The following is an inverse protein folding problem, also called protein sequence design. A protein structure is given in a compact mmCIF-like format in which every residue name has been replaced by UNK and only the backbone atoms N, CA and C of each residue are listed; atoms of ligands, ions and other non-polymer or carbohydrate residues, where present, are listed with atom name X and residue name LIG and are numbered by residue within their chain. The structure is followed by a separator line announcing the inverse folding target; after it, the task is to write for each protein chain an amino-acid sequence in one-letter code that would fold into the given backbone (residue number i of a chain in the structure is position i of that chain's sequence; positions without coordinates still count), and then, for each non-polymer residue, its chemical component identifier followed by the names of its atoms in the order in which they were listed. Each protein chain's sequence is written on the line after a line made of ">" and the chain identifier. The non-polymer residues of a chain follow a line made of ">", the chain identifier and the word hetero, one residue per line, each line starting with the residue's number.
data_IF_060721314054
#
_entry.id   IF_060721314054
#
_cell.length_a   1.000
_cell.length_b   1.000
_cell.length_c   1.000
_cell.angle_alpha   90.00
_cell.angle_beta   90.00
_cell.angle_gamma   90.00
#
_symmetry.space_group_name_H-M   'P 1'
#
loop_
_entity.id
_entity.type
_entity.pdbx_description
1 polymer ?
#
# COMPACT_ATOMS: atom_id res chain seq x y z
N UNK A 1 12.27 -28.32 13.37
CA UNK A 1 13.47 -28.09 13.65
C UNK A 1 15.12 -28.10 13.14
N UNK A 2 14.77 -29.13 12.06
CA UNK A 2 16.34 -29.32 11.42
C UNK A 2 15.81 -28.64 9.87
N UNK A 3 16.78 -27.88 8.97
CA UNK A 3 16.79 -27.76 8.03
C UNK A 3 17.70 -27.88 6.83
N UNK A 4 17.43 -28.38 5.44
CA UNK A 4 18.52 -28.90 4.39
C UNK A 4 19.20 -30.04 4.89
N UNK A 5 18.13 -31.05 5.55
CA UNK A 5 18.38 -32.14 6.32
C UNK A 5 19.30 -32.74 5.10
N UNK A 6 20.36 -34.04 5.55
CA UNK A 6 21.02 -35.16 4.41
C UNK A 6 20.70 -36.54 5.30
N UNK A 7 19.59 -37.28 5.23
CA UNK A 7 18.87 -37.48 3.69
C UNK A 7 17.45 -36.25 4.02
N UNK A 8 17.58 -36.10 2.63
CA UNK A 8 16.14 -34.62 3.02
C UNK A 8 15.20 -35.04 3.47
N UNK A 9 14.56 -36.48 4.08
CA UNK A 9 13.58 -36.95 4.61
C UNK A 9 14.16 -37.69 5.56
N UNK A 10 14.07 -37.25 6.70
CA UNK A 10 14.34 -38.11 8.12
C UNK A 10 12.75 -39.25 8.22
N UNK A 11 13.71 -40.25 8.25
CA UNK A 11 12.77 -41.59 8.25
C UNK A 11 13.44 -42.34 9.79
N UNK A 12 12.36 -42.26 10.56
CA UNK A 12 12.89 -43.44 12.14
C UNK A 12 12.64 -44.77 11.35
N UNK A 13 13.59 -45.74 11.54
CA UNK A 13 13.65 -46.43 11.86
C UNK A 13 12.54 -47.74 12.66
N UNK A 14 11.66 -48.39 12.32
CA UNK A 14 10.22 -48.88 13.02
C UNK A 14 10.66 -49.62 14.41
N UNK A 15 11.98 -50.28 13.75
CA UNK A 15 12.59 -51.34 14.43
C UNK A 15 13.44 -51.08 15.70
N UNK A 16 14.46 -49.54 15.18
CA UNK A 16 15.56 -49.68 16.21
C UNK A 16 15.31 -48.00 17.07
N UNK A 17 14.07 -47.58 16.48
CA UNK A 17 13.77 -46.06 16.77
C UNK A 17 15.16 -45.44 16.61
N UNK A 18 15.96 -45.67 15.78
CA UNK A 18 16.93 -44.41 15.88
C UNK A 18 16.61 -43.35 14.17
N UNK A 19 16.80 -42.01 14.17
CA UNK A 19 16.81 -41.68 13.14
C UNK A 19 17.80 -41.38 11.88
N UNK A 20 17.56 -41.27 10.89
CA UNK A 20 18.79 -41.17 9.59
C UNK A 20 19.55 -40.00 9.78
N UNK A 21 19.27 -39.09 10.17
CA UNK A 21 19.73 -37.91 10.21
C UNK A 21 20.86 -37.49 10.24
N UNK A 22 22.41 -37.26 9.38
CA UNK A 22 23.47 -37.42 9.20
C UNK A 22 23.75 -35.59 9.33
N UNK A 23 23.66 -34.65 8.94
CA UNK A 23 23.88 -33.08 8.55
C UNK A 23 22.36 -32.43 8.20
N UNK A 24 22.87 -31.50 8.90
CA UNK A 24 21.28 -30.05 9.12
C UNK A 24 22.14 -29.30 8.62
N UNK A 25 21.70 -28.08 8.03
CA UNK A 25 22.20 -26.61 7.29
C UNK A 25 21.90 -25.16 8.39
N UNK A 26 20.24 -25.74 8.97
CA UNK A 26 19.74 -24.54 9.62
C UNK A 26 18.40 -25.19 10.68
N UNK A 27 19.03 -24.56 11.91
CA UNK A 27 18.23 -24.84 13.06
C UNK A 27 17.23 -24.05 13.05
N UNK A 28 16.08 -24.57 13.70
CA UNK A 28 14.98 -23.63 14.12
C UNK A 28 14.58 -23.92 15.62
N UNK A 29 14.92 -22.75 16.36
CA UNK A 29 14.17 -23.10 17.94
C UNK A 29 13.29 -21.72 18.37
N UNK A 30 12.24 -21.86 18.41
CA UNK A 30 11.37 -20.77 19.38
C UNK A 30 10.96 -21.27 21.10
N UNK A 31 11.01 -20.09 21.25
CA UNK A 31 10.51 -20.05 22.68
C UNK A 31 8.48 -19.55 22.67
N UNK A 32 8.17 -20.54 23.00
CA UNK A 32 6.41 -20.48 22.98
C UNK A 32 6.26 -19.48 24.37
N UNK A 33 5.34 -18.53 24.22
CA UNK A 33 5.12 -17.69 25.09
C UNK A 33 3.30 -17.71 24.89
N UNK A 34 2.97 -17.13 26.32
CA UNK A 34 1.41 -17.24 26.45
C UNK A 34 0.93 -16.06 26.99
N UNK A 35 -0.12 -15.68 26.54
CA UNK A 35 -0.47 -14.30 27.26
C UNK A 35 -1.53 -14.79 28.13
N UNK A 36 -1.32 -14.49 29.24
CA UNK A 36 -2.57 -14.82 30.68
C UNK A 36 -3.16 -13.59 30.75
N UNK A 37 -3.98 -14.01 31.36
CA UNK A 37 -4.91 -12.65 32.07
C UNK A 37 -4.09 -11.56 33.24
N UNK A 38 -3.87 -10.52 32.43
CA UNK A 38 -3.72 -9.27 32.77
C UNK A 38 -1.87 -9.27 32.24
N UNK A 39 -1.30 -10.26 31.42
CA UNK A 39 -0.49 -10.01 31.00
C UNK A 39 -0.84 -8.89 29.50
N UNK A 40 -0.17 -7.59 29.28
CA UNK A 40 -0.59 -6.62 28.18
C UNK A 40 0.46 -6.89 26.90
N UNK A 41 0.13 -6.24 26.22
CA UNK A 41 0.95 -6.47 24.45
C UNK A 41 2.36 -5.95 24.57
N UNK A 42 2.11 -4.60 25.48
CA UNK A 42 3.38 -4.46 25.61
C UNK A 42 4.49 -4.73 26.58
N UNK A 43 4.32 -5.90 27.52
CA UNK A 43 4.82 -6.96 27.95
C UNK A 43 5.43 -7.78 27.00
N UNK A 44 4.57 -8.35 26.16
CA UNK A 44 5.23 -9.23 25.37
C UNK A 44 6.45 -8.81 24.07
N UNK A 45 5.93 -7.13 24.15
CA UNK A 45 7.15 -6.26 22.94
C UNK A 45 8.09 -6.76 23.41
N UNK A 46 8.35 -5.95 24.91
CA UNK A 46 9.28 -5.91 25.72
C UNK A 46 10.04 -7.29 25.92
N UNK A 47 9.47 -8.37 25.82
CA UNK A 47 10.65 -9.88 25.93
C UNK A 47 10.91 -9.70 24.24
N UNK A 48 10.28 -9.56 23.31
CA UNK A 48 10.55 -9.96 21.74
C UNK A 48 11.55 -9.00 21.68
N UNK A 49 12.06 -7.66 22.46
CA UNK A 49 12.70 -6.73 21.85
C UNK A 49 14.08 -7.14 22.86
N UNK A 50 13.93 -7.59 23.89
CA UNK A 50 14.93 -8.26 24.90
C UNK A 50 15.61 -9.30 24.13
N UNK A 51 14.88 -10.29 23.38
CA UNK A 51 15.57 -11.03 22.71
C UNK A 51 16.38 -10.57 21.42
N UNK A 52 16.22 -9.56 20.73
CA UNK A 52 16.90 -8.97 19.63
C UNK A 52 17.50 -8.54 20.26
N UNK A 53 17.77 -7.87 20.93
CA UNK A 53 19.66 -6.81 21.57
C UNK A 53 20.36 -8.40 22.11
N UNK A 54 19.68 -9.58 22.65
CA UNK A 54 20.74 -10.71 23.02
C UNK A 54 21.24 -11.24 21.32
N UNK A 55 20.35 -11.27 20.54
CA UNK A 55 20.65 -12.21 19.15
C UNK A 55 21.68 -10.61 18.56
N UNK A 56 21.32 -9.84 17.88
CA UNK A 56 22.78 -8.71 17.82
C UNK A 56 23.46 -8.49 18.31
N UNK A 57 23.55 -8.74 19.49
CA UNK A 57 24.95 -8.75 20.17
C UNK A 57 25.74 -9.80 20.38
N UNK A 58 25.34 -11.38 20.19
CA UNK A 58 25.37 -12.58 19.83
C UNK A 58 26.04 -12.51 18.34
N UNK A 59 25.09 -11.51 17.26
CA UNK A 59 25.71 -12.03 15.75
C UNK A 59 27.23 -10.74 15.77
N UNK A 60 26.96 -9.80 16.70
CA UNK A 60 28.45 -8.62 16.64
C UNK A 60 29.31 -9.62 16.61
N UNK A 61 29.45 -10.37 18.09
CA UNK A 61 30.51 -10.74 19.06
C UNK A 61 31.00 -12.41 17.93
N UNK A 62 30.25 -12.77 17.25
CA UNK A 62 30.50 -14.22 16.15
C UNK A 62 30.92 -13.38 15.46
N UNK A 63 31.99 -13.77 15.03
CA UNK A 63 32.58 -13.68 13.50
C UNK A 63 32.21 -14.45 12.32
N UNK A 64 30.76 -14.55 12.31
CA UNK A 64 30.60 -15.29 10.99
C UNK A 64 29.94 -16.49 11.08
N UNK A 65 30.65 -17.33 11.82
CA UNK A 65 30.30 -18.46 12.23
C UNK A 65 29.25 -19.03 12.28
N UNK A 66 28.34 -18.66 13.04
CA UNK A 66 27.22 -18.89 13.30
C UNK A 66 26.07 -17.43 13.10
N UNK A 67 25.28 -16.89 12.18
CA UNK A 67 24.46 -16.11 12.18
C UNK A 67 23.24 -16.21 12.62
N UNK A 68 22.20 -15.74 13.82
CA UNK A 68 20.70 -15.67 14.00
C UNK A 68 19.99 -14.66 13.72
N UNK A 69 18.96 -15.60 13.06
CA UNK A 69 17.89 -14.79 12.57
C UNK A 69 16.79 -14.83 13.00
N UNK A 70 15.99 -13.55 13.81
CA UNK A 70 14.99 -13.62 14.69
C UNK A 70 13.65 -13.46 13.77
N UNK A 71 12.11 -13.64 14.05
CA UNK A 71 11.19 -13.18 13.55
C UNK A 71 10.16 -13.33 15.03
N UNK A 72 9.77 -12.04 15.15
CA UNK A 72 8.53 -11.49 16.09
C UNK A 72 7.55 -11.07 15.39
N UNK A 73 6.47 -10.81 16.01
CA UNK A 73 5.41 -10.01 15.53
C UNK A 73 5.67 -8.57 15.19
N UNK A 74 6.11 -8.25 16.91
CA UNK A 74 6.38 -6.99 17.15
C UNK A 74 7.94 -6.34 15.75
N UNK A 75 8.45 -7.21 15.41
CA UNK A 75 9.72 -7.24 14.38
C UNK A 75 9.22 -6.77 12.81
N UNK A 76 8.44 -7.54 12.99
CA UNK A 76 7.30 -7.28 11.35
C UNK A 76 6.80 -6.34 11.27
N UNK A 77 5.89 -5.75 12.48
CA UNK A 77 5.49 -4.54 12.46
C UNK A 77 5.85 -3.52 12.30
N UNK A 78 7.16 -3.57 13.06
CA UNK A 78 8.39 -1.95 13.04
C UNK A 78 9.07 -2.36 11.66
N UNK A 79 9.44 -3.33 10.78
CA UNK A 79 10.05 -3.41 9.67
C UNK A 79 8.71 -2.91 8.71
N UNK A 80 7.56 -2.66 8.48
CA UNK A 80 6.48 -2.49 7.97
C UNK A 80 6.64 -1.00 8.54
N UNK A 81 7.05 -0.28 9.28
CA UNK A 81 6.43 1.06 9.89
C UNK A 81 7.68 1.69 9.56
N UNK A 82 8.85 1.20 9.75
CA UNK A 82 10.45 1.91 9.50
C UNK A 82 10.07 1.98 8.43
N UNK A 83 9.92 1.50 7.15
CA UNK A 83 9.90 1.00 5.43
C UNK A 83 9.12 2.40 5.15
N UNK A 84 7.90 2.50 5.70
CA UNK A 84 7.02 3.50 5.36
C UNK A 84 7.53 4.60 5.90
N UNK A 85 8.01 5.31 7.08
CA UNK A 85 8.72 6.00 7.76
C UNK A 85 9.60 7.06 6.93
N UNK A 86 10.92 6.02 5.92
CA UNK A 86 12.02 6.02 5.31
C UNK A 86 11.39 7.06 4.09
N UNK A 87 10.44 5.77 3.89
CA UNK A 87 10.14 6.21 2.24
C UNK A 87 9.17 8.01 2.37
N UNK A 88 8.75 8.65 3.15
CA UNK A 88 8.29 9.94 3.57
C UNK A 88 9.25 11.06 3.36
N UNK A 89 10.60 10.49 3.73
CA UNK A 89 11.38 11.17 3.10
C UNK A 89 11.39 11.53 1.73
N UNK A 90 11.25 10.35 0.69
CA UNK A 90 11.34 10.60 -1.10
C UNK A 90 10.18 11.42 -1.14
N UNK A 91 9.01 11.17 -0.72
CA UNK A 91 8.22 11.76 -0.76
C UNK A 91 8.21 13.46 -0.71
N UNK A 92 8.78 13.61 0.47
CA UNK A 92 8.93 15.09 0.69
C UNK A 92 9.83 15.59 -0.31
N UNK A 93 10.95 15.10 -0.86
CA UNK A 93 11.66 15.08 -1.89
C UNK A 93 11.00 15.76 -3.58
N UNK A 94 9.84 14.60 -3.27
CA UNK A 94 9.37 15.04 -4.89
C UNK A 94 8.55 15.63 -4.35
N UNK A 95 7.42 16.05 -3.40
CA UNK A 95 7.06 17.14 -3.14
C UNK A 95 7.92 18.80 -3.29
N UNK A 96 8.92 18.46 -3.29
CA UNK A 96 9.83 20.12 -3.50
C UNK A 96 10.01 19.76 -4.87
N UNK A 97 10.47 18.72 -5.58
CA UNK A 97 10.72 18.67 -7.09
C UNK A 97 9.50 19.19 -8.02
N UNK A 98 8.02 18.50 -7.68
CA UNK A 98 6.98 19.40 -8.12
C UNK A 98 6.52 20.65 -7.62
N UNK A 99 6.73 21.17 -6.54
CA UNK A 99 7.10 22.55 -6.45
C UNK A 99 7.84 23.55 -7.58
N UNK A 100 9.26 22.98 -7.45
CA UNK A 100 10.26 23.40 -8.36
C UNK A 100 9.45 23.88 -9.99
N UNK A 101 8.77 22.29 -10.57
CA UNK A 101 8.34 22.18 -11.47
C UNK A 101 6.95 23.22 -11.98
N UNK A 102 6.74 23.23 -10.90
CA UNK A 102 5.10 24.54 -11.18
C UNK A 102 5.93 25.86 -11.15
N UNK A 103 6.53 26.10 -10.48
CA UNK A 103 7.35 27.53 -10.47
C UNK A 103 7.94 27.35 -11.75
N UNK A 104 8.69 27.00 -12.67
CA UNK A 104 8.96 27.02 -13.86
C UNK A 104 8.21 26.89 -14.79
N UNK A 105 7.16 26.13 -15.17
CA UNK A 105 6.53 25.19 -16.11
C UNK A 105 4.74 26.33 -15.85
N UNK A 106 4.35 26.60 -14.71
CA UNK A 106 3.32 27.88 -14.59
C UNK A 106 3.45 28.93 -14.55
N UNK A 107 4.19 29.38 -15.24
CA UNK A 107 4.97 30.95 -15.85
C UNK A 107 6.11 31.33 -16.93
N UNK A 108 6.01 32.18 -17.26
CA UNK A 108 7.09 32.60 -18.55
C UNK A 108 8.15 33.39 -17.63
N UNK A 109 9.44 32.72 -18.27
CA UNK A 109 10.23 33.97 -17.95
C UNK A 109 10.56 35.45 -17.72
N UNK A 110 9.20 35.73 -17.61
CA UNK A 110 9.26 37.80 -17.53
C UNK A 110 8.64 37.79 -15.93
N UNK A 111 9.18 39.15 -15.70
CA UNK A 111 9.14 39.31 -14.25
C UNK A 111 7.57 39.41 -13.80
N UNK A 112 6.57 39.64 -14.99
CA UNK A 112 5.73 40.06 -15.35
C UNK A 112 4.66 38.77 -14.77
N UNK A 113 4.94 37.62 -15.97
CA UNK A 113 4.18 36.64 -16.26
C UNK A 113 4.70 35.41 -15.25
N UNK A 114 5.51 35.82 -14.71
CA UNK A 114 6.06 34.73 -13.55
C UNK A 114 5.01 34.78 -12.14
N UNK A 115 4.43 33.47 -12.24
CA UNK A 115 3.53 32.69 -11.56
C UNK A 115 4.11 31.93 -10.53
N UNK A 116 5.12 32.44 -9.60
CA UNK A 116 5.09 31.29 -8.23
C UNK A 116 4.55 31.18 -7.26
N UNK A 117 3.77 32.84 -7.53
CA UNK A 117 2.61 32.70 -6.01
C UNK A 117 1.34 31.51 -6.27
N UNK A 118 1.39 31.55 -7.97
CA UNK A 118 0.11 30.74 -8.55
C UNK A 118 0.72 29.26 -8.04
N UNK A 119 1.98 28.94 -7.63
CA UNK A 119 2.33 27.56 -7.71
C UNK A 119 2.24 27.39 -6.28
N UNK A 120 2.56 28.34 -5.19
CA UNK A 120 2.56 28.52 -3.79
C UNK A 120 0.95 28.08 -3.52
N UNK A 121 -0.11 28.67 -4.23
CA UNK A 121 -1.83 28.10 -4.13
C UNK A 121 -2.00 27.20 -4.47
N UNK A 122 -1.58 26.57 -5.17
CA UNK A 122 -1.86 25.45 -5.89
C UNK A 122 -1.58 24.12 -4.96
N UNK A 123 -0.14 24.15 -4.31
CA UNK A 123 -0.06 23.60 -3.16
C UNK A 123 -0.52 23.91 -1.85
N UNK A 124 -0.78 24.78 -1.50
CA UNK A 124 -1.68 25.15 -0.67
C UNK A 124 -3.02 24.59 -0.98
N UNK A 125 -3.65 24.59 -1.96
CA UNK A 125 -4.98 23.89 -2.29
C UNK A 125 -5.37 22.81 -2.05
N UNK A 126 -3.96 21.56 -2.64
CA UNK A 126 -3.77 20.55 -2.60
C UNK A 126 -4.25 20.28 -0.75
N UNK A 127 -2.60 20.72 -0.18
CA UNK A 127 -2.72 20.54 1.05
C UNK A 127 -4.02 20.68 2.56
N UNK A 128 -5.07 21.94 1.63
CA UNK A 128 -6.30 22.35 2.14
C UNK A 128 -7.07 20.94 2.30
N UNK A 129 -7.45 20.50 0.84
CA UNK A 129 -8.09 19.58 -0.06
C UNK A 129 -7.84 18.26 0.84
N UNK A 130 -6.39 17.74 0.88
CA UNK A 130 -5.99 17.08 1.33
C UNK A 130 -6.62 16.96 3.40
N UNK A 131 -6.09 17.80 3.86
CA UNK A 131 -6.64 18.29 5.42
C UNK A 131 -7.90 18.08 5.86
N UNK A 132 -8.98 18.54 4.60
CA UNK A 132 -10.62 18.72 4.59
C UNK A 132 -11.30 16.93 4.38
N UNK A 133 -10.31 16.61 3.50
CA UNK A 133 -10.64 14.86 3.20
C UNK A 133 -10.74 14.34 4.72
N UNK A 134 -9.15 14.22 4.93
CA UNK A 134 -8.46 13.50 6.04
C UNK A 134 -9.52 13.54 7.18
N UNK A 135 -10.11 14.95 7.82
CA UNK A 135 -11.16 15.57 8.62
C UNK A 135 -11.92 14.65 8.44
N UNK A 136 -13.00 15.13 6.81
CA UNK A 136 -14.35 14.79 6.49
C UNK A 136 -13.83 12.82 6.97
N UNK A 137 -13.46 12.53 6.80
CA UNK A 137 -13.49 10.83 6.71
C UNK A 137 -13.13 10.40 8.34
N UNK A 138 -12.55 10.90 9.35
CA UNK A 138 -12.16 10.38 10.49
C UNK A 138 -13.97 10.85 11.02
N UNK A 139 -14.70 11.99 10.54
CA UNK A 139 -15.94 12.40 10.96
C UNK A 139 -16.85 11.12 10.80
N UNK A 140 -16.25 10.31 9.73
CA UNK A 140 -17.65 9.71 8.93
C UNK A 140 -17.10 8.24 9.61
N UNK A 141 -15.88 7.98 10.25
CA UNK A 141 -15.34 6.64 11.64
C UNK A 141 -14.75 5.94 10.53
N UNK A 142 -13.92 6.44 9.29
CA UNK A 142 -12.66 5.68 9.04
C UNK A 142 -11.55 5.80 9.49
N UNK A 143 -10.65 4.69 9.85
CA UNK A 143 -9.35 4.22 10.48
C UNK A 143 -8.09 4.64 9.87
N UNK A 144 -7.63 5.29 10.23
CA UNK A 144 -6.12 6.10 8.97
C UNK A 144 -5.29 4.70 9.28
N UNK A 145 -4.49 4.28 7.52
CA UNK A 145 -3.76 3.10 7.79
C UNK A 145 -2.41 3.88 6.88
N UNK A 146 -1.33 3.32 7.26
CA UNK A 146 0.06 3.67 6.89
C UNK A 146 -0.26 3.75 5.31
N UNK A 147 -0.74 3.57 4.46
CA UNK A 147 -1.02 3.43 2.85
C UNK A 147 -1.47 4.70 2.61
N UNK A 148 -2.21 6.04 3.67
CA UNK A 148 -2.83 6.83 3.18
C UNK A 148 -1.63 7.64 3.62
N UNK A 149 -0.17 7.86 3.51
CA UNK A 149 0.88 8.68 3.73
C UNK A 149 1.10 8.97 2.00
N UNK A 150 1.08 8.56 1.62
CA UNK A 150 0.66 8.29 -0.48
C UNK A 150 0.06 9.23 -0.78
N UNK A 151 -0.71 9.44 0.08
CA UNK A 151 -2.64 10.25 -0.62
C UNK A 151 -1.92 11.86 -0.99
N UNK A 152 -0.97 12.30 -0.06
CA UNK A 152 -0.70 13.43 -0.89
C UNK A 152 -0.31 13.63 -1.73
N UNK A 153 0.99 12.72 -1.85
CA UNK A 153 1.89 12.84 -3.33
C UNK A 153 0.89 12.49 -4.69
N UNK A 154 -0.32 11.47 -4.39
CA UNK A 154 -1.14 11.47 -5.67
C UNK A 154 -2.70 12.91 -5.99
N UNK A 155 -2.69 13.26 -4.69
CA UNK A 155 -3.61 14.70 -4.62
C UNK A 155 -2.64 15.63 -5.32
N UNK A 156 -1.35 15.56 -5.20
CA UNK A 156 -0.89 16.94 -6.01
C UNK A 156 -0.77 16.43 -7.33
N UNK A 157 -0.79 15.41 -7.74
CA UNK A 157 -0.65 15.33 -9.20
C UNK A 157 -1.71 15.39 -10.28
N UNK A 158 -2.88 15.23 -9.61
CA UNK A 158 -4.32 15.46 -9.98
C UNK A 158 -4.42 16.85 -9.75
N UNK A 159 -3.88 17.07 -9.14
CA UNK A 159 -4.59 18.87 -8.37
C UNK A 159 -3.74 20.19 -9.03
N UNK A 160 -2.38 19.42 -9.61
CA UNK A 160 -1.22 20.48 -10.21
C UNK A 160 -1.94 20.31 -11.68
N UNK A 161 -2.28 19.32 -12.13
CA UNK A 161 -3.02 19.18 -13.81
C UNK A 161 -4.28 20.39 -13.65
N UNK A 162 -5.01 20.10 -12.79
CA UNK A 162 -6.31 20.81 -12.73
C UNK A 162 -6.16 22.10 -12.92
N UNK A 163 -4.67 22.80 -12.07
CA UNK A 163 -4.79 24.06 -12.18
C UNK A 163 -3.54 24.42 -13.45
N UNK A 164 -2.73 23.69 -13.94
CA UNK A 164 -1.95 24.09 -15.16
C UNK A 164 -2.89 24.10 -15.94
N UNK A 165 -4.57 23.53 -16.58
CA UNK A 165 -5.08 23.73 -17.37
C UNK A 165 -6.17 24.91 -17.26
N UNK A 166 -5.86 25.10 -16.16
CA UNK A 166 -6.95 26.51 -16.29
C UNK A 166 -6.09 27.69 -16.56
N UNK A 167 -4.61 27.60 -15.91
CA UNK A 167 -3.42 28.87 -15.81
C UNK A 167 -3.34 28.78 -17.46
N UNK A 168 -3.13 27.45 -18.20
CA UNK A 168 -3.11 27.53 -19.67
C UNK A 168 -4.03 28.22 -20.05
N UNK A 169 -5.62 27.78 -20.25
CA UNK A 169 -6.61 28.57 -20.59
C UNK A 169 -6.96 29.93 -20.65
N UNK A 170 -6.31 30.50 -19.56
CA UNK A 170 -6.59 31.80 -19.16
C UNK A 170 -5.03 32.12 -20.02
N UNK A 171 -4.31 31.69 -20.57
CA UNK A 171 -3.16 31.93 -21.65
C UNK A 171 -3.42 32.25 -22.91
N UNK A 172 -4.12 31.26 -23.32
CA UNK A 172 -4.77 31.44 -24.45
C UNK A 172 -5.94 32.27 -24.65
N UNK A 173 -6.31 33.19 -23.79
CA UNK A 173 -7.25 34.17 -23.26
C UNK A 173 -6.99 35.03 -24.08
N UNK A 174 -7.86 36.70 -25.09
CA UNK A 174 -7.16 37.58 -24.98
C UNK A 174 -6.97 38.50 -24.01
N UNK A 175 -5.99 38.82 -24.05
CA UNK A 175 -5.14 39.82 -23.01
C UNK A 175 -5.65 41.54 -22.74
N UNK A 176 -6.04 42.07 -24.22
CA UNK A 176 -7.02 43.01 -24.39
C UNK A 176 -8.25 42.76 -23.26
N UNK A 177 -9.10 41.77 -23.23
CA UNK A 177 -10.05 41.55 -22.84
C UNK A 177 -9.99 41.96 -20.91
N UNK A 178 -10.96 42.68 -20.29
CA UNK A 178 -11.31 42.72 -19.03
C UNK A 178 -11.40 41.60 -17.99
N UNK A 179 -10.34 41.66 -17.03
CA UNK A 179 -10.08 39.78 -16.31
C UNK A 179 -11.79 39.56 -16.01
N UNK A 180 -12.73 39.26 -15.69
CA UNK A 180 -13.94 39.35 -16.11
C UNK A 180 -14.61 37.93 -16.91
N UNK A 181 -13.77 39.02 -18.50
CA UNK A 181 -14.45 38.25 -19.67
C UNK A 181 -13.44 36.95 -19.57
N UNK A 182 -11.95 37.66 -19.56
CA UNK A 182 -10.81 36.17 -19.63
C UNK A 182 -11.17 35.04 -18.77
N UNK A 183 -11.80 35.26 -17.33
CA UNK A 183 -12.07 34.46 -17.01
C UNK A 183 -13.14 33.23 -17.28
N UNK A 184 -14.32 34.42 -17.44
CA UNK A 184 -15.03 33.35 -18.63
C UNK A 184 -14.79 32.52 -19.41
N UNK A 185 -14.05 33.30 -20.10
CA UNK A 185 -13.37 32.55 -21.37
C UNK A 185 -12.52 31.05 -20.58
N UNK A 186 -11.51 30.86 -19.91
CA UNK A 186 -11.18 30.06 -18.93
C UNK A 186 -11.88 29.50 -18.45
N UNK A 187 -12.61 29.57 -17.66
CA UNK A 187 -13.51 29.01 -16.94
C UNK A 187 -14.22 27.93 -17.72
N UNK A 188 -15.28 28.52 -18.72
CA UNK A 188 -15.64 27.69 -20.00
C UNK A 188 -15.29 26.29 -20.48
N UNK A 189 -14.28 26.88 -21.06
CA UNK A 189 -12.71 25.60 -21.59
C UNK A 189 -12.31 24.80 -20.61
N UNK A 190 -11.67 24.88 -19.03
CA UNK A 190 -11.37 24.26 -18.56
C UNK A 190 -11.94 23.49 -17.49
N UNK A 191 -13.00 24.32 -16.94
CA UNK A 191 -14.20 24.42 -15.86
C UNK A 191 -14.70 22.64 -16.21
N UNK A 192 -14.98 22.63 -17.38
CA UNK A 192 -16.06 21.67 -18.37
C UNK A 192 -15.09 20.43 -18.08
N UNK A 193 -13.90 20.13 -18.57
CA UNK A 193 -12.91 19.30 -18.71
C UNK A 193 -12.27 18.76 -17.11
N UNK A 194 -12.05 19.75 -16.12
CA UNK A 194 -11.58 19.49 -14.91
C UNK A 194 -13.19 18.88 -14.13
N UNK A 195 -14.03 18.94 -14.28
CA UNK A 195 -15.53 18.61 -13.64
C UNK A 195 -15.73 17.35 -13.88
N UNK A 196 -15.33 16.92 -15.46
CA UNK A 196 -15.77 15.83 -16.11
C UNK A 196 -14.54 14.55 -15.34
N UNK A 197 -13.14 15.05 -15.37
CA UNK A 197 -11.65 14.41 -14.67
C UNK A 197 -12.31 14.09 -13.55
N UNK A 198 -12.79 15.25 -12.89
CA UNK A 198 -12.71 14.99 -11.39
C UNK A 198 -13.65 14.39 -10.79
N UNK A 199 -14.74 14.17 -11.44
CA UNK A 199 -16.03 13.28 -11.49
C UNK A 199 -15.75 11.90 -11.58
N UNK A 200 -15.07 11.74 -12.31
CA UNK A 200 -14.96 10.21 -12.71
C UNK A 200 -13.40 10.00 -12.20
N UNK A 201 -12.77 10.47 -11.58
CA UNK A 201 -11.60 10.24 -10.55
C UNK A 201 -12.08 9.64 -9.41
N UNK A 202 -12.98 10.47 -8.94
CA UNK A 202 -13.75 10.53 -7.69
C UNK A 202 -14.39 9.53 -7.14
N UNK A 203 -15.37 8.99 -8.22
CA UNK A 203 -16.31 7.76 -8.52
C UNK A 203 -15.24 6.49 -8.72
N UNK A 204 -14.69 6.45 -9.19
CA UNK A 204 -13.25 5.81 -9.99
C UNK A 204 -12.68 5.31 -8.42
N UNK A 205 -12.38 6.02 -7.35
CA UNK A 205 -11.92 5.81 -6.17
C UNK A 205 -13.11 5.70 -4.75
N UNK A 206 -13.69 6.11 -4.84
CA UNK A 206 -15.45 5.44 -4.27
C UNK A 206 -15.46 4.01 -4.72
N UNK A 207 -15.59 3.61 -5.63
CA UNK A 207 -15.95 2.40 -5.79
C UNK A 207 -14.83 1.28 -5.49
N UNK A 208 -13.91 2.06 -5.30
CA UNK A 208 -12.27 1.14 -4.54
C UNK A 208 -12.72 0.77 -3.03
N UNK A 209 -14.35 1.56 -2.48
CA UNK A 209 -14.70 1.33 -1.51
C UNK A 209 -15.60 -0.33 -1.16
N UNK A 210 -15.51 -0.62 -2.63
CA UNK A 210 -15.97 -2.22 -2.67
C UNK A 210 -15.27 -2.70 -2.12
N UNK A 211 -14.03 -2.90 -2.25
CA UNK A 211 -13.22 -3.98 -1.30
C UNK A 211 -13.22 -4.32 -0.28
N UNK A 212 -13.05 -5.88 -0.34
CA UNK A 212 -13.11 -6.46 1.37
C UNK A 212 -11.78 -6.16 1.92
N UNK A 213 -10.65 -5.39 1.27
CA UNK A 213 -9.38 -4.98 2.29
C UNK A 213 -10.06 -3.89 3.25
N UNK A 214 -9.66 -3.87 4.53
CA UNK A 214 -10.59 -2.33 5.45
C UNK A 214 -9.23 -1.20 5.04
N UNK A 215 -7.93 -1.45 4.83
CA UNK A 215 -6.96 -0.42 4.22
C UNK A 215 -6.81 -0.02 2.83
N UNK A 216 -7.55 -0.65 1.80
CA UNK A 216 -8.25 -0.14 0.98
C UNK A 216 -9.53 0.57 0.48
N UNK A 217 -10.01 -0.27 1.03
CA UNK A 217 -11.19 0.69 1.62
C UNK A 217 -11.33 2.12 2.03
N UNK A 218 -10.86 1.96 3.33
CA UNK A 218 -10.41 3.64 4.16
C UNK A 218 -9.72 4.56 2.76
N UNK A 219 -8.37 3.91 2.40
CA UNK A 219 -7.73 4.50 1.64
C UNK A 219 -8.22 5.41 0.23
N UNK A 220 -9.17 4.39 -0.15
CA UNK A 220 -10.40 4.81 -1.34
C UNK A 220 -10.86 5.81 -0.93
N UNK A 221 -11.71 5.79 -0.34
CA UNK A 221 -12.61 6.86 0.68
C UNK A 221 -11.87 7.77 0.76
N UNK A 222 -10.85 8.32 1.79
CA UNK A 222 -10.08 9.20 2.00
C UNK A 222 -9.69 10.14 0.37
N UNK A 223 -9.07 9.09 -0.63
CA UNK A 223 -8.94 9.67 -1.84
C UNK A 223 -10.03 10.44 -2.43
N UNK A 224 -10.98 9.64 -2.64
CA UNK A 224 -12.34 10.25 -3.06
C UNK A 224 -12.61 11.29 -2.87
N UNK A 225 -12.52 11.42 -1.28
CA UNK A 225 -12.98 12.92 -0.96
C UNK A 225 -11.87 13.91 -1.21
N UNK A 226 -10.58 13.57 -1.45
CA UNK A 226 -9.38 14.55 -0.97
C UNK A 226 -9.84 14.88 -2.99
N UNK A 227 -10.50 13.84 -4.08
CA UNK A 227 -10.58 14.58 -4.97
C UNK A 227 -11.64 15.32 -5.10
N UNK A 228 -12.64 15.31 -4.70
CA UNK A 228 -13.94 16.19 -4.19
C UNK A 228 -13.45 17.31 -3.46
N UNK A 229 -12.89 17.65 -2.34
CA UNK A 229 -12.37 18.58 -1.98
C UNK A 229 -11.20 19.28 -2.73
N UNK A 230 -10.69 18.78 -3.68
CA UNK A 230 -9.21 19.53 -4.20
C UNK A 230 -10.64 19.90 -5.51
N UNK A 231 -11.58 19.28 -6.31
CA UNK A 231 -12.05 20.26 -7.02
C UNK A 231 -12.60 21.40 -7.05
N UNK A 232 -13.25 21.42 -5.71
CA UNK A 232 -13.81 22.99 -4.64
C UNK A 232 -13.05 23.78 -4.52
N UNK A 233 -11.56 23.60 -4.31
CA UNK A 233 -10.84 24.26 -4.40
C UNK A 233 -10.23 24.66 -5.28
N UNK A 234 -10.06 23.76 -6.23
CA UNK A 234 -9.85 24.46 -7.74
C UNK A 234 -10.35 25.43 -8.51
N UNK A 235 -11.58 25.35 -8.26
CA UNK A 235 -13.11 26.05 -8.94
C UNK A 235 -13.28 27.74 -8.16
N UNK A 236 -13.09 27.19 -6.29
CA UNK A 236 -12.96 28.25 -5.74
C UNK A 236 -11.86 29.20 -5.49
N UNK A 237 -10.86 28.50 -4.55
CA UNK A 237 -9.48 29.30 -4.40
C UNK A 237 -8.93 29.42 -5.02
N UNK A 238 -8.62 28.45 -6.28
CA UNK A 238 -7.10 28.78 -7.07
C UNK A 238 -7.95 30.05 -8.49
N UNK A 239 -9.31 29.95 -8.55
CA UNK A 239 -9.85 30.80 -9.56
C UNK A 239 -10.04 32.42 -9.35
N UNK A 240 -10.34 31.91 -8.14
CA UNK A 240 -10.17 33.44 -7.40
C UNK A 240 -8.85 34.17 -7.48
N UNK A 241 -7.96 33.36 -7.05
CA UNK A 241 -6.36 33.96 -7.25
C UNK A 241 -6.00 34.26 -8.65
N UNK A 242 -6.26 33.41 -9.17
CA UNK A 242 -6.11 33.77 -11.04
C UNK A 242 -7.08 35.17 -11.03
N UNK A 243 -7.88 35.45 -10.90
CA UNK A 243 -8.47 36.59 -11.39
C UNK A 243 -7.79 37.64 -10.73
N UNK A 244 -6.76 37.38 -8.96
CA UNK A 244 -6.14 38.24 -8.69
C UNK A 244 -4.58 38.35 -9.20
N UNK A 245 -4.54 37.27 -9.90
CA UNK A 245 -3.59 37.22 -10.53
C UNK A 245 -3.29 38.05 -12.23
N UNK A 246 -4.27 37.83 -12.49
CA UNK A 246 -4.64 38.99 -13.69
C UNK A 246 -5.08 40.15 -13.58
N UNK A 247 -5.46 40.75 -12.68
CA UNK A 247 -5.18 42.42 -12.34
C UNK A 247 -4.06 42.89 -11.43
N UNK A 248 -2.99 41.80 -10.94
CA UNK A 248 -1.37 42.38 -10.94
C UNK A 248 -1.08 42.06 -11.99
N UNK A 249 -0.87 41.08 -13.01
CA UNK A 249 -0.95 41.84 -14.41
C UNK A 249 -1.13 42.73 -15.23
N UNK A 250 -2.50 42.93 -15.11
CA UNK A 250 -2.69 44.55 -15.89
C UNK A 250 -2.52 45.61 -14.84
N UNK A 251 -1.70 45.69 -14.23
CA UNK A 251 -1.19 46.88 -12.95
C UNK A 251 0.51 46.60 -13.13
N UNK A 252 1.18 46.25 -13.75
CA UNK A 252 1.99 45.70 -14.32
C UNK A 252 3.27 45.80 -12.66
N UNK A 253 2.74 44.45 -12.38
CA UNK A 253 3.13 44.35 -11.04
C UNK A 253 4.43 42.79 -10.69
N UNK A 254 5.23 42.80 -10.60
CA UNK A 254 6.25 41.57 -10.40
C UNK A 254 5.35 40.62 -9.39
N UNK A 255 5.73 39.44 -9.54
CA UNK A 255 5.05 38.01 -8.55
C UNK A 255 6.11 38.26 -7.07
N UNK A 256 7.17 39.18 -7.42
CA UNK A 256 7.95 38.98 -5.92
C UNK A 256 7.42 40.20 -4.87
N UNK A 257 6.44 39.63 -3.83
CA UNK A 257 5.77 39.81 -2.92
C UNK A 257 5.71 41.54 -3.00
N UNK A 258 5.05 42.02 -3.86
CA UNK A 258 4.68 43.29 -4.15
C UNK A 258 5.21 44.25 -3.80
N UNK A 259 6.70 43.79 -3.07
CA UNK A 259 7.93 44.99 -2.97
C UNK A 259 8.76 45.79 -3.85
N UNK A 260 9.08 44.36 -4.73
CA UNK A 260 9.62 44.84 -6.32
C UNK A 260 8.99 45.65 -7.19
N UNK A 261 9.47 46.70 -7.53
CA UNK A 261 8.98 47.95 -8.57
C UNK A 261 9.73 47.40 -9.54
N UNK A 262 9.81 46.06 -9.97
CA UNK A 262 10.28 45.56 -11.33
C UNK A 262 9.57 46.08 -12.90
N UNK A 263 9.92 47.75 -13.32
CA UNK A 263 9.61 47.69 -13.98
C UNK A 263 10.22 46.74 -15.00
N UNK A 264 9.45 46.79 -16.81
CA UNK A 264 10.00 45.73 -17.77
C UNK A 264 11.16 46.49 -18.42
N UNK A 265 11.27 47.32 -17.77
CA UNK A 265 12.92 48.34 -18.82
C UNK A 265 14.31 47.75 -17.59
N UNK A 266 13.77 47.28 -16.15
CA UNK A 266 15.34 46.76 -15.65
C UNK A 266 16.02 45.53 -16.11
N UNK A 267 17.13 45.98 -16.28
CA UNK A 267 18.17 44.76 -16.48
C UNK A 267 18.35 43.25 -15.99
N UNK A 268 18.02 43.27 -14.89
CA UNK A 268 17.91 42.75 -13.76
C UNK A 268 16.52 41.38 -14.22
N UNK A 269 15.80 41.80 -15.67
CA UNK A 269 14.84 41.22 -15.75
C UNK A 269 14.83 40.62 -17.30
N UNK A 270 15.44 40.51 -17.58
CA UNK A 270 15.63 39.43 -18.63
C UNK A 270 15.14 40.13 -20.60
N UNK A 271 15.02 41.82 -20.48
CA UNK A 271 14.82 42.87 -20.99
C UNK A 271 13.52 41.95 -22.28
N UNK A 272 12.55 41.05 -21.90
CA UNK A 272 11.65 41.14 -22.54
C UNK A 272 11.98 39.73 -23.80
N UNK A 273 13.48 39.59 -23.67
CA UNK A 273 13.94 38.45 -24.73
C UNK A 273 13.50 36.75 -25.20
N UNK A 274 12.95 36.62 -23.76
CA UNK A 274 12.14 35.13 -23.91
C UNK A 274 10.22 35.54 -23.68
N UNK A 275 9.79 36.67 -23.89
CA UNK A 275 8.61 37.11 -24.00
C UNK A 275 8.13 36.59 -25.56
N UNK A 276 6.53 35.92 -25.08
CA UNK A 276 6.00 35.83 -26.95
C UNK A 276 5.58 37.49 -27.16
N UNK A 277 5.37 37.26 -28.64
CA UNK A 277 4.20 38.49 -28.80
C UNK A 277 3.33 38.77 -28.55
N UNK A 278 2.67 38.36 -27.94
CA UNK A 278 1.07 38.21 -27.50
C UNK A 278 1.43 38.70 -25.83
N UNK A 279 2.74 38.15 -25.53
CA UNK A 279 2.67 38.65 -23.75
C UNK A 279 3.25 40.04 -23.83
N UNK A 280 3.62 40.39 -25.04
CA UNK A 280 4.22 41.87 -25.17
C UNK A 280 3.39 43.15 -25.93
N UNK A 281 1.91 42.22 -25.77
CA UNK A 281 0.94 43.42 -26.43
C UNK A 281 0.20 43.89 -25.28
N UNK A 282 -0.60 44.82 -25.72
CA UNK A 282 -1.10 45.74 -24.08
C UNK A 282 -1.95 44.95 -23.72
N UNK A 283 -1.74 45.06 -22.33
CA UNK A 283 -1.67 46.21 -21.59
C UNK A 283 0.28 46.95 -21.63
N UNK A 284 1.19 45.42 -22.19
CA UNK A 284 2.97 46.05 -22.08
C UNK A 284 3.58 46.01 -23.39
N UNK A 285 3.16 47.66 -24.12
CA UNK A 285 4.00 48.29 -24.96
C UNK A 285 3.55 48.19 -26.13
N UNK A 286 2.29 47.94 -26.85
CA UNK A 286 1.52 47.90 -28.15
C UNK A 286 1.67 49.70 -28.50
N UNK A 287 1.91 50.28 -29.55
CA UNK A 287 1.33 51.39 -30.11
C UNK A 287 0.19 50.94 -30.75
N UNK A 288 -0.69 51.51 -30.80
CA UNK A 288 -2.15 51.16 -31.70
C UNK A 288 -2.08 51.13 -32.66
N UNK A 289 -0.53 50.94 -33.67
CA UNK A 289 -0.36 51.01 -34.99
C UNK A 289 0.23 49.48 -35.10
N UNK A 290 1.01 48.97 -34.23
CA UNK A 290 2.06 47.38 -33.94
C UNK A 290 0.63 46.31 -34.26
N UNK A 291 -0.76 47.03 -34.17
CA UNK A 291 -1.55 45.87 -34.94
C UNK A 291 -1.91 45.07 -35.74
N UNK A 292 -0.95 45.81 -37.10
CA UNK A 292 -1.38 45.01 -38.13
C UNK A 292 -0.14 43.85 -38.34
N UNK A 293 0.96 43.80 -37.45
CA UNK A 293 1.69 42.60 -37.39
C UNK A 293 1.27 41.48 -36.52
N UNK A 294 -0.26 41.56 -36.26
CA UNK A 294 -1.12 40.45 -35.72
C UNK A 294 -1.12 39.46 -37.46
N UNK A 295 0.09 39.08 -38.18
CA UNK A 295 -0.07 38.16 -38.86
C UNK A 295 -0.11 36.60 -38.31
N UNK A 296 -1.39 36.38 -37.61
CA UNK A 296 -1.68 34.83 -36.80
C UNK A 296 -0.49 34.06 -36.63
N UNK A 297 0.14 34.26 -35.45
CA UNK A 297 0.96 33.77 -35.20
C UNK A 297 0.42 33.15 -33.66
N UNK A 298 -0.73 32.08 -34.15
CA UNK A 298 -1.42 31.68 -32.83
C UNK A 298 -1.18 30.43 -31.71
N UNK A 299 0.32 30.83 -31.13
CA UNK A 299 0.35 29.71 -30.12
C UNK A 299 0.96 30.37 -29.07
N UNK A 300 0.54 29.84 -27.70
CA UNK A 300 1.13 30.38 -26.52
C UNK A 300 2.60 29.93 -25.97
N UNK A 301 3.12 29.07 -26.44
CA UNK A 301 4.64 28.54 -26.00
C UNK A 301 4.94 27.76 -26.86
N UNK A 302 6.25 27.51 -27.23
CA UNK A 302 6.87 26.77 -28.34
C UNK A 302 6.87 25.17 -28.40
N UNK A 303 6.12 24.73 -27.44
CA UNK A 303 5.50 23.12 -27.32
C UNK A 303 4.38 23.33 -28.44
N UNK A 304 3.22 24.23 -27.72
CA UNK A 304 2.12 24.29 -28.96
C UNK A 304 2.68 24.43 -30.66
N UNK A 305 3.98 25.42 -30.92
CA UNK A 305 4.32 25.58 -31.94
C UNK A 305 5.30 24.32 -32.36
N UNK A 306 5.56 23.52 -31.89
CA UNK A 306 5.88 22.38 -32.59
C UNK A 306 4.89 21.44 -32.82
N UNK A 307 4.03 20.93 -31.70
CA UNK A 307 2.73 19.98 -31.61
C UNK A 307 2.00 20.47 -33.23
N UNK A 308 1.56 21.76 -33.19
CA UNK A 308 1.16 22.12 -34.59
C UNK A 308 1.89 22.07 -35.68
N UNK A 309 2.93 22.51 -35.56
CA UNK A 309 3.97 22.58 -36.86
C UNK A 309 4.12 21.13 -37.26
N UNK A 310 4.65 20.65 -36.58
CA UNK A 310 5.47 19.38 -37.10
C UNK A 310 4.91 18.04 -36.31
N UNK A 311 4.09 17.98 -35.45
CA UNK A 311 3.65 16.89 -34.44
C UNK A 311 2.08 16.49 -35.48
N UNK A 312 1.57 17.46 -35.46
CA UNK A 312 0.32 17.64 -35.81
C UNK A 312 0.10 17.22 -37.33
N UNK A 313 0.98 17.46 -38.47
CA UNK A 313 0.95 16.95 -39.36
C UNK A 313 1.34 15.52 -40.10
N UNK A 314 2.44 15.39 -39.30
CA UNK A 314 2.75 13.97 -39.09
C UNK A 314 1.91 12.79 -38.79
N UNK A 315 1.20 13.49 -37.71
CA UNK A 315 0.07 11.72 -37.14
C UNK A 315 -1.30 12.13 -37.84
N UNK A 316 -1.72 12.89 -38.42
CA UNK A 316 -2.80 13.16 -39.34
C UNK A 316 -2.27 12.43 -40.91
N UNK A 317 -1.32 12.54 -41.39
CA UNK A 317 -1.10 11.81 -42.28
C UNK A 317 -0.99 10.76 -42.43
N UNK A 318 -2.09 10.32 -43.83
CA UNK A 318 -2.57 8.79 -44.11
C UNK A 318 -1.49 7.58 -43.90
N UNK A 319 0.07 8.00 -44.52
CA UNK A 319 0.91 6.93 -43.32
C UNK A 319 1.09 6.85 -41.69
N UNK A 320 1.35 8.03 -40.89
CA UNK A 320 1.36 8.29 -39.90
C UNK A 320 -0.15 7.76 -39.17
N UNK A 321 -0.74 7.93 -39.79
CA UNK A 321 -2.17 6.92 -39.12
C UNK A 321 -2.13 5.84 -38.90
N UNK A 322 -1.47 5.29 -40.13
CA UNK A 322 -1.64 3.79 -40.54
C UNK A 322 -0.26 3.32 -39.74
N UNK A 323 0.90 3.84 -39.48
CA UNK A 323 1.68 3.17 -38.62
C UNK A 323 1.28 3.14 -36.95
N UNK A 324 0.47 4.58 -36.57
CA UNK A 324 0.17 4.35 -35.01
C UNK A 324 -0.64 3.56 -34.44
N UNK A 325 -1.55 3.57 -36.02
CA UNK A 325 -2.32 1.73 -35.57
C UNK A 325 -2.01 1.13 -35.52
N UNK A 326 -1.17 0.44 -36.52
CA UNK A 326 -0.33 -0.79 -36.07
C UNK A 326 0.32 -0.90 -35.14
N UNK A 327 1.55 -0.05 -34.94
CA UNK A 327 2.25 -0.21 -33.43
C UNK A 327 1.21 -0.04 -32.45
N UNK A 328 0.39 0.61 -32.24
CA UNK A 328 -0.69 0.31 -31.04
C UNK A 328 -1.32 -0.95 -31.08
N UNK A 329 -1.92 -1.91 -32.38
CA UNK A 329 -2.20 -2.93 -32.32
C UNK A 329 -1.60 -4.32 -32.00
N UNK A 330 -0.37 -3.67 -32.63
CA UNK A 330 1.18 -4.87 -31.80
C UNK A 330 1.29 -4.65 -30.12
N UNK A 331 1.43 -3.66 -29.75
CA UNK A 331 1.08 -3.14 -28.88
C UNK A 331 0.16 -3.89 -27.67
N UNK A 332 -1.05 -3.74 -28.05
CA UNK A 332 -2.26 -4.21 -27.24
C UNK A 332 -2.15 -5.84 -27.46
N UNK A 333 -1.90 -6.53 -28.81
CA UNK A 333 -1.65 -8.20 -28.76
C UNK A 333 -0.41 -8.63 -28.12
N UNK A 334 0.50 -7.41 -27.88
CA UNK A 334 1.34 -8.06 -26.92
C UNK A 334 0.97 -7.85 -25.65
N UNK A 335 0.52 -6.66 -24.80
CA UNK A 335 0.09 -6.42 -23.99
C UNK A 335 -1.14 -7.85 -23.76
N UNK A 336 -2.11 -8.41 -24.31
CA UNK A 336 -3.18 -9.64 -24.28
C UNK A 336 -2.51 -10.18 -24.05
N UNK A 337 -1.16 -11.12 -24.81
CA UNK A 337 -0.74 -11.44 -24.59
C UNK A 337 0.09 -12.03 -23.11
N UNK A 338 0.80 -10.89 -22.88
CA UNK A 338 1.32 -10.80 -21.30
C UNK A 338 0.60 -10.98 -20.30
N UNK A 339 -0.84 -10.77 -20.27
CA UNK A 339 -2.04 -11.27 -19.28
C UNK A 339 -1.95 -12.74 -19.03
N UNK A 340 -1.69 -13.30 -20.27
CA UNK A 340 -1.98 -14.79 -19.98
C UNK A 340 -0.90 -15.37 -19.95
N UNK A 341 0.01 -14.82 -19.15
CA UNK A 341 1.67 -15.21 -18.63
C UNK A 341 1.73 -14.59 -16.95
N UNK A 342 0.74 -13.93 -16.52
CA UNK A 342 0.59 -13.00 -15.06
C UNK A 342 0.12 -14.10 -14.15
N UNK A 343 1.03 -14.50 -13.31
CA UNK A 343 1.30 -15.89 -12.17
C UNK A 343 0.66 -14.95 -11.05
N UNK A 344 -0.25 -15.22 -10.38
CA UNK A 344 -0.55 -14.42 -9.02
C UNK A 344 -0.14 -14.88 -7.95
N UNK A 345 0.53 -14.40 -7.70
CA UNK A 345 1.65 -15.25 -6.24
C UNK A 345 1.39 -13.58 -5.28
N UNK A 346 1.51 -14.34 -4.04
CA UNK A 346 1.24 -13.47 -2.43
C UNK A 346 2.51 -13.65 -1.40
N UNK A 347 3.35 -13.03 -1.38
CA UNK A 347 4.73 -13.30 -0.26
C UNK A 347 4.56 -11.66 0.64
N UNK A 348 4.45 -12.08 1.97
CA UNK A 348 4.77 -11.12 2.77
C UNK A 348 5.88 -10.54 2.31
N UNK A 349 6.77 -10.98 2.19
CA UNK A 349 8.32 -10.27 2.08
C UNK A 349 8.43 -9.71 0.64
N UNK A 350 7.18 -9.61 0.06
CA UNK A 350 6.97 -8.20 -0.90
C UNK A 350 6.78 -7.00 -0.16
N UNK A 351 6.09 -7.05 1.14
CA UNK A 351 6.08 -5.76 1.64
C UNK A 351 7.15 -5.18 3.11
N UNK A 352 8.43 -5.97 3.12
CA UNK A 352 9.42 -6.01 3.99
C UNK A 352 10.37 -5.50 2.89
N UNK A 353 11.10 -4.53 3.15
CA UNK A 353 12.30 -3.85 2.71
C UNK A 353 13.32 -5.02 2.57
N UNK A 354 14.41 -4.93 1.91
CA UNK A 354 15.10 -5.72 1.55
C UNK A 354 16.71 -5.81 2.90
N UNK A 355 16.08 -4.44 3.39
CA UNK A 355 17.30 -4.50 4.85
C UNK A 355 16.88 -4.79 5.54
N UNK A 356 15.82 -5.25 6.22
CA UNK A 356 14.94 -5.96 7.29
C UNK A 356 15.18 -7.14 7.88
N UNK A 357 15.66 -7.09 9.15
CA UNK A 357 16.26 -8.53 9.55
C UNK A 357 15.33 -9.87 9.47
N UNK A 358 14.26 -9.56 9.41
CA UNK A 358 12.92 -10.47 9.48
C UNK A 358 13.02 -11.19 8.06
N UNK A 359 13.14 -10.32 6.97
CA UNK A 359 13.43 -10.98 5.67
C UNK A 359 14.39 -11.69 5.43
N UNK A 360 15.37 -11.80 6.37
CA UNK A 360 16.61 -12.97 5.64
C UNK A 360 15.77 -14.30 6.58
N UNK A 361 15.21 -13.83 7.90
CA UNK A 361 14.52 -15.09 8.39
C UNK A 361 13.38 -16.06 7.12
N UNK A 362 12.53 -14.69 6.99
CA UNK A 362 11.48 -15.80 5.83
C UNK A 362 12.54 -16.29 4.66
N UNK A 363 13.29 -15.77 3.82
CA UNK A 363 13.84 -16.08 3.01
C UNK A 363 14.54 -17.62 3.50
N UNK A 364 15.17 -17.97 3.98
CA UNK A 364 15.83 -19.15 5.07
C UNK A 364 14.65 -20.26 5.18
N UNK A 365 13.48 -20.06 5.41
CA UNK A 365 12.52 -20.42 5.82
C UNK A 365 12.19 -21.16 4.59
N UNK A 366 11.83 -19.96 3.76
CA UNK A 366 11.27 -20.43 2.04
C UNK A 366 12.36 -21.59 1.31
N UNK A 367 13.74 -21.55 1.79
CA UNK A 367 14.97 -22.17 1.27
C UNK A 367 14.79 -23.57 1.92
N UNK A 368 15.16 -23.85 3.06
CA UNK A 368 15.30 -24.79 3.78
C UNK A 368 13.99 -25.76 4.46
N UNK A 369 12.75 -24.96 4.71
CA UNK A 369 12.21 -25.59 5.65
C UNK A 369 10.70 -24.69 4.52
N UNK A 370 10.83 -25.60 3.35
CA UNK A 370 9.65 -25.61 2.08
C UNK A 370 8.43 -26.60 3.18
N UNK A 371 8.20 -27.00 4.07
CA UNK A 371 7.12 -27.23 4.92
C UNK A 371 6.01 -25.84 4.92
N UNK A 372 4.47 -25.87 4.32
CA UNK A 372 3.69 -25.46 4.46
C UNK A 372 3.19 -25.14 5.56
N UNK A 373 2.43 -24.16 5.65
CA UNK A 373 1.70 -23.79 7.54
C UNK A 373 0.89 -24.49 7.61
N UNK A 374 1.10 -24.87 9.44
CA UNK A 374 0.24 -25.78 9.91
C UNK A 374 -0.88 -25.63 9.74
N UNK A 375 -1.80 -26.28 9.27
CA UNK A 375 -3.77 -25.88 9.42
C UNK A 375 -3.58 -26.48 10.55
N UNK A 376 -4.28 -25.15 11.16
CA UNK A 376 -4.87 -25.34 12.80
C UNK A 376 -6.55 -24.80 12.96
N UNK A 377 -7.07 -25.49 13.59
CA UNK A 377 -8.83 -25.35 13.16
C UNK A 377 -9.15 -25.18 14.56
N UNK A 378 -10.19 -24.17 14.86
CA UNK A 378 -10.91 -24.39 16.53
C UNK A 378 -11.83 -25.16 16.41
N UNK A 379 -12.40 -25.49 17.18
CA UNK A 379 -13.81 -26.32 17.49
C UNK A 379 -14.55 -25.19 18.27
N UNK A 380 -15.32 -24.37 18.32
CA UNK A 380 -16.22 -23.64 18.59
C UNK A 380 -17.91 -24.19 18.52
N UNK A 381 -18.51 -23.55 19.82
CA UNK A 381 -19.72 -24.32 19.82
C UNK A 381 -20.27 -23.62 21.26
N UNK A 382 -20.76 -22.99 21.45
CA UNK A 382 -21.32 -21.85 22.69
C UNK A 382 -21.98 -22.67 23.48
N UNK A 383 -22.79 -23.57 23.13
CA UNK A 383 -23.32 -24.46 24.17
C UNK A 383 -23.33 -26.15 24.09
N UNK A 384 -21.93 -26.78 23.32
CA UNK A 384 -21.94 -27.82 23.29
C UNK A 384 -21.04 -28.29 25.00
N UNK A 385 -21.36 -29.18 25.70
CA UNK A 385 -20.62 -29.80 26.65
C UNK A 385 -19.76 -31.17 25.87
N UNK A 386 -18.41 -30.86 26.16
CA UNK A 386 -17.54 -31.72 25.39
C UNK A 386 -17.50 -33.20 26.38
N UNK A 387 -17.95 -33.74 27.58
CA UNK A 387 -18.26 -34.29 28.13
C UNK A 387 -19.04 -35.70 27.77
N UNK A 388 -20.18 -34.79 27.01
CA UNK A 388 -21.38 -35.50 26.61
C UNK A 388 -20.78 -36.82 25.23
N UNK A 389 -21.54 -38.04 25.37
CA UNK A 389 -21.12 -38.78 24.48
C UNK A 389 -21.63 -38.66 23.02
N UNK A 390 -22.47 -37.80 22.95
CA UNK A 390 -22.73 -37.78 21.57
C UNK A 390 -21.76 -36.37 20.95
N UNK A 391 -21.03 -35.72 21.48
CA UNK A 391 -19.97 -34.55 21.05
C UNK A 391 -18.86 -35.41 20.63
N UNK A 392 -18.64 -36.55 22.00
CA UNK A 392 -17.16 -37.05 21.40
C UNK A 392 -17.49 -37.96 20.51
N UNK A 393 -18.35 -38.10 20.05
CA UNK A 393 -18.72 -39.13 18.74
C UNK A 393 -18.09 -38.31 17.54
N UNK A 394 -19.01 -37.21 17.82
CA UNK A 394 -18.88 -36.18 16.89
C UNK A 394 -17.41 -35.96 16.62
N UNK A 395 -16.45 -35.56 17.55
CA UNK A 395 -15.17 -35.56 17.25
C UNK A 395 -14.78 -36.69 16.64
N UNK A 396 -15.17 -37.89 17.58
CA UNK A 396 -14.10 -39.03 16.47
C UNK A 396 -14.62 -39.30 14.65
N UNK A 397 -16.12 -38.78 14.29
CA UNK A 397 -16.30 -38.42 12.93
C UNK A 397 -15.70 -37.88 12.42
N UNK A 398 -15.46 -36.51 13.30
CA UNK A 398 -14.50 -35.25 12.73
C UNK A 398 -12.83 -36.02 12.07
N UNK A 399 -12.56 -36.55 12.82
CA UNK A 399 -11.10 -36.82 13.34
C UNK A 399 -10.80 -38.34 12.14
N UNK A 400 -11.86 -39.06 11.65
CA UNK A 400 -11.74 -40.23 10.88
C UNK A 400 -11.94 -39.17 9.22
N UNK A 401 -12.87 -38.28 9.18
CA UNK A 401 -13.18 -37.59 8.19
C UNK A 401 -11.87 -36.95 7.49
N UNK A 402 -11.09 -36.27 8.86
CA UNK A 402 -9.95 -35.40 8.37
C UNK A 402 -8.48 -36.58 7.87
N UNK A 403 -8.95 -37.75 8.76
CA UNK A 403 -8.05 -38.57 8.32
C UNK A 403 -8.04 -38.80 6.80
N UNK A 404 -9.04 -39.12 6.17
CA UNK A 404 -9.54 -39.67 5.18
C UNK A 404 -9.75 -39.00 3.85
N UNK A 405 -8.96 -37.74 4.13
CA UNK A 405 -9.42 -36.58 3.14
C UNK A 405 -9.21 -36.61 1.82
N UNK A 406 -9.66 -36.11 0.92
CA UNK A 406 -9.11 -35.88 -0.88
C UNK A 406 -7.89 -34.87 -0.67
N UNK A 407 -6.79 -35.60 -0.38
CA UNK A 407 -5.59 -35.21 -0.75
C UNK A 407 -4.44 -35.48 0.79
N UNK A 408 -4.95 -35.93 1.55
CA UNK A 408 -4.69 -36.68 2.81
C UNK A 408 -3.56 -37.88 2.43
N UNK A 409 -3.48 -38.73 1.34
CA UNK A 409 -2.78 -39.56 0.48
C UNK A 409 -2.22 -38.97 -0.49
N UNK A 410 -1.91 -37.99 -0.69
CA UNK A 410 -0.57 -37.05 -1.60
C UNK A 410 0.66 -37.38 -1.32
N UNK A 411 1.46 -37.68 -1.75
CA UNK A 411 3.00 -37.63 -1.11
C UNK A 411 3.31 -36.42 -0.94
N UNK A 412 3.21 -35.37 -0.95
CA UNK A 412 3.09 -34.13 -0.64
C UNK A 412 3.04 -33.90 1.19
N UNK A 413 2.14 -34.52 1.67
CA UNK A 413 1.51 -34.54 2.68
C UNK A 413 2.99 -35.50 4.13
N UNK A 414 3.02 -35.35 5.15
CA UNK A 414 3.46 -35.93 5.80
C UNK A 414 2.55 -36.98 6.52
N UNK A 415 2.93 -38.12 6.23
CA UNK A 415 1.83 -39.16 6.78
C UNK A 415 1.79 -39.58 8.32
N UNK A 416 0.51 -39.26 8.48
CA UNK A 416 0.32 -39.41 10.04
C UNK A 416 0.78 -38.03 10.83
N UNK A 417 0.79 -36.81 10.18
CA UNK A 417 0.76 -35.55 10.26
C UNK A 417 -0.34 -34.85 11.57
N UNK A 418 -1.54 -35.49 11.42
CA UNK A 418 -2.63 -35.40 11.90
C UNK A 418 -2.85 -35.40 13.66
N UNK A 419 -2.39 -34.67 14.19
CA UNK A 419 -2.28 -34.78 15.58
C UNK A 419 -3.80 -34.05 16.00
N UNK A 420 -4.36 -34.91 16.94
CA UNK A 420 -5.36 -34.03 17.90
C UNK A 420 -5.14 -34.75 19.36
N UNK A 421 -5.74 -33.81 20.42
CA UNK A 421 -5.86 -33.83 21.66
C UNK A 421 -6.71 -34.95 21.74
N UNK A 422 -8.03 -35.23 21.20
CA UNK A 422 -8.38 -35.97 21.84
C UNK A 422 -8.12 -37.87 22.01
N UNK A 423 -7.28 -37.86 20.29
CA UNK A 423 -7.04 -39.13 20.69
C UNK A 423 -5.73 -39.43 21.43
N UNK A 424 -5.14 -38.55 21.49
CA UNK A 424 -4.32 -38.68 22.60
C UNK A 424 -4.80 -38.58 24.25
N UNK A 425 -5.72 -38.47 24.50
CA UNK A 425 -6.56 -38.93 25.75
C UNK A 425 -6.90 -39.60 25.80
N UNK A 426 -7.39 -40.03 24.42
CA UNK A 426 -8.21 -41.44 24.06
C UNK A 426 -7.46 -42.88 24.88
N UNK A 427 -6.37 -42.50 23.97
CA UNK A 427 -5.16 -43.23 24.32
C UNK A 427 -4.90 -43.46 25.69
N UNK A 428 -4.51 -42.39 26.42
CA UNK A 428 -4.16 -42.13 27.75
C UNK A 428 -5.31 -42.85 28.98
N UNK A 429 -6.90 -42.71 28.78
CA UNK A 429 -7.56 -43.10 29.27
C UNK A 429 -7.61 -44.73 29.12
N UNK A 430 -7.72 -45.41 28.18
CA UNK A 430 -7.34 -46.35 27.22
C UNK A 430 -6.20 -47.29 28.25
N UNK A 431 -5.37 -46.64 28.33
CA UNK A 431 -3.86 -47.21 29.38
C UNK A 431 -3.99 -47.32 30.91
N UNK A 432 -5.08 -46.35 31.52
CA UNK A 432 -4.85 -46.44 32.91
C UNK A 432 -6.48 -47.26 32.98
N UNK A 433 -7.07 -47.89 32.43
CA UNK A 433 -8.05 -49.01 33.13
C UNK A 433 -7.91 -49.89 33.82
N UNK A 434 -6.78 -50.05 34.32
CA UNK A 434 -6.09 -50.93 35.38
C UNK A 434 -5.04 -50.52 36.53
N UNK A 435 -5.25 -49.09 36.57
CA UNK A 435 -4.88 -48.48 37.60
C UNK A 435 -5.81 -47.75 38.58
N UNK A 436 -5.29 -48.65 40.04
CA UNK A 436 -6.73 -48.05 41.17
C UNK A 436 -6.04 -46.32 41.42
N UNK A 437 -4.97 -45.94 41.22
CA UNK A 437 -4.33 -44.63 41.70
C UNK A 437 -4.70 -43.38 41.19
N UNK A 438 -5.35 -43.63 39.55
CA UNK A 438 -5.88 -42.54 38.90
C UNK A 438 -6.95 -42.20 39.24
N UNK A 439 -7.44 -41.30 38.81
CA UNK A 439 -8.50 -40.32 38.73
C UNK A 439 -9.59 -41.02 37.02
N UNK A 440 -8.54 -41.40 35.96
CA UNK A 440 -8.84 -41.99 35.11
C UNK A 440 -9.43 -43.37 35.35
N UNK A 441 -9.55 -44.06 36.01
CA UNK A 441 -9.88 -45.19 36.64
C UNK A 441 -11.26 -46.05 36.24
N UNK A 442 -11.39 -46.66 35.45
CA UNK A 442 -12.95 -46.91 34.80
C UNK A 442 -13.46 -45.95 33.94
N UNK A 443 -12.74 -44.77 34.02
CA UNK A 443 -13.64 -43.79 32.78
C UNK A 443 -13.56 -44.01 31.55
N UNK A 444 -13.27 -44.91 30.83
CA UNK A 444 -12.69 -45.48 29.25
C UNK A 444 -14.27 -46.82 29.10
N UNK A 445 -15.40 -45.70 28.64
CA UNK A 445 -16.75 -46.99 27.94
C UNK A 445 -15.87 -47.16 26.61
N UNK A 446 -15.49 -48.35 26.67
CA UNK A 446 -15.25 -49.63 25.60
C UNK A 446 -16.94 -49.77 24.70
N UNK A 447 -17.92 -49.78 24.50
CA UNK A 447 -18.83 -49.54 24.07
C UNK A 447 -19.20 -48.83 23.01
N UNK A 448 -18.91 -47.54 23.50
CA UNK A 448 -18.81 -45.66 22.48
C UNK A 448 -18.01 -45.82 21.98
N UNK A 449 -16.56 -46.11 22.58
CA UNK A 449 -15.13 -45.60 22.22
C UNK A 449 -14.96 -44.09 23.14
N UNK A 450 -15.90 -43.96 23.86
CA UNK A 450 -15.72 -42.34 24.78
C UNK A 450 -15.59 -42.53 25.90
N UNK A 451 -15.23 -41.69 26.58
CA UNK A 451 -14.61 -41.48 28.00
C UNK A 451 -16.33 -40.99 28.46
N UNK A 452 -16.28 -41.38 30.01
CA UNK A 452 -17.75 -41.11 30.79
C UNK A 452 -17.64 -40.03 31.11
N UNK A 453 -18.88 -39.61 30.77
CA UNK A 453 -18.95 -38.15 31.09
C UNK A 453 -19.16 -37.63 32.94
N UNK A 454 -19.23 -38.43 33.79
CA UNK A 454 -19.07 -38.04 34.81
C UNK A 454 -17.39 -37.79 35.49
N UNK A 455 -16.63 -38.86 34.85
CA UNK A 455 -15.30 -38.82 35.32
C UNK A 455 -14.20 -37.84 34.22
N UNK A 456 -15.42 -37.65 32.84
CA UNK A 456 -14.24 -36.41 31.63
C UNK A 456 -13.22 -35.65 32.00
N UNK A 457 -13.60 -34.33 33.11
CA UNK A 457 -12.64 -33.72 33.49
C UNK A 457 -12.27 -33.87 34.58
N UNK A 458 -12.32 -34.84 35.48
CA UNK A 458 -11.68 -35.24 36.34
C UNK A 458 -9.93 -35.84 35.68
N UNK A 459 -10.42 -36.90 34.84
CA UNK A 459 -9.60 -37.60 33.94
C UNK A 459 -8.62 -36.23 32.75
N UNK A 460 -9.18 -36.20 32.38
CA UNK A 460 -8.31 -34.62 31.42
C UNK A 460 -7.83 -33.76 32.51
N UNK A 461 -7.67 -33.39 33.35
CA UNK A 461 -7.28 -32.58 34.60
C UNK A 461 -5.38 -33.29 34.54
N UNK A 462 -6.05 -35.52 34.94
CA UNK A 462 -4.90 -36.20 35.00
C UNK A 462 -4.03 -35.77 33.62
N UNK A 463 -4.37 -35.84 32.66
CA UNK A 463 -4.09 -36.13 31.52
C UNK A 463 -3.45 -34.83 31.19
N UNK A 464 -3.57 -33.93 31.55
CA UNK A 464 -3.17 -32.61 31.01
C UNK A 464 -1.54 -32.10 32.39
N UNK A 465 -1.71 -32.77 33.05
CA UNK A 465 -0.98 -32.77 34.20
C UNK A 465 0.58 -33.64 34.00
N UNK A 466 -0.01 -34.87 33.34
CA UNK A 466 0.89 -36.01 32.77
C UNK A 466 1.60 -35.26 31.74
N UNK A 467 3.50 -36.18 31.64
CA UNK A 467 4.31 -36.00 30.73
C UNK A 467 3.47 -35.71 29.22
N UNK A 468 2.45 -36.47 28.92
CA UNK A 468 1.66 -36.88 27.47
C UNK A 468 1.11 -35.39 27.02
N UNK A 469 0.07 -34.75 28.32
CA UNK A 469 -0.74 -33.73 28.06
C UNK A 469 0.09 -32.76 28.18
N UNK A 470 0.91 -32.57 28.23
CA UNK A 470 1.90 -31.13 29.08
C UNK A 470 2.69 -31.04 27.48
N UNK A 471 2.57 -31.57 26.54
CA UNK A 471 3.52 -31.55 25.05
C UNK A 471 2.49 -31.25 24.43
N UNK A 472 0.59 -31.18 24.48
CA UNK A 472 -0.11 -30.83 23.27
C UNK A 472 -0.96 -29.69 24.38
#
# INVERSE_FOLDING_TARGET
>A
MFGGTEPATITQDKVTGANDLISAKVLLTGIPYERRDGITKEDAEELENGVEDIIDAFNSETDKSITVHLFTQSLLGEAFSGDILDDLKFVQVSIGLVAVYCIFFMGSCSPIHFRSAAAGITLWCVALSYSAASGFSYLVGFNSAGIHNLLPFLLIGIGVDNMFVISSQLDHSDPMKPVRVRMRYGMIHAGSSITITSFTNAIAFLLGCTSKLDALQSFSFFAGMGIVFLYISSLTIFSAFMAWDLQRQMAQRGDCCGCCSCKEDTPLCCSGKLLTLKQRSYPFRGQPGDLKEIGDETYSNGTQKFLHEKFSPLVTSKTGITVIIAIWAILVGLAGFGISLLEIDFKTTYFIGETATVRSYFDLQDEYFKTGDSITFYVDSPETDFSSVETQQKINMLNDKITSCHGCTEQWLIQESFDSWYVGFQAYAQQMIASSDSECSGAWDAANSVIEPSSFYACLNEFLSSRQGSSQ
#
